data_IF_313144139766
#
_entry.id   IF_313144139766
#
_cell.length_a   1.000
_cell.length_b   1.000
_cell.length_c   1.000
_cell.angle_alpha   90.00
_cell.angle_beta   90.00
_cell.angle_gamma   90.00
#
_symmetry.space_group_name_H-M   'P 1'
#
loop_
_entity.id
_entity.type
_entity.pdbx_description
1 polymer ?
#
# COMPACT_ATOMS: atom_id res chain seq x y z
N UNK A 1 6.22 0.89 4.33
CA UNK A 1 7.90 1.10 3.96
C UNK A 1 8.80 1.18 6.00
N UNK A 2 7.98 1.71 7.00
CA UNK A 2 8.81 0.96 8.12
C UNK A 2 8.58 0.26 8.33
N UNK A 3 7.63 -1.06 8.37
CA UNK A 3 7.67 -2.45 8.82
C UNK A 3 8.25 -2.93 7.77
N UNK A 4 9.01 -2.66 6.36
CA UNK A 4 10.25 -3.15 5.71
C UNK A 4 11.45 -2.58 6.30
N UNK A 5 11.81 -1.60 7.19
CA UNK A 5 13.05 -0.88 7.37
C UNK A 5 13.06 -1.16 9.00
N UNK A 6 12.14 -1.94 9.40
CA UNK A 6 12.41 -2.11 11.03
C UNK A 6 12.05 -0.87 12.09
N UNK A 7 11.96 0.34 11.15
CA UNK A 7 12.25 1.71 12.58
C UNK A 7 11.13 2.51 12.33
N UNK A 8 10.62 3.22 12.86
CA UNK A 8 9.80 4.86 12.34
C UNK A 8 10.46 5.66 11.82
N UNK A 9 11.02 5.73 10.67
CA UNK A 9 11.38 6.91 9.49
C UNK A 9 11.04 8.51 9.58
N UNK A 10 9.71 8.25 10.08
CA UNK A 10 8.97 10.06 10.57
C UNK A 10 7.75 9.37 10.92
N UNK A 11 6.99 11.03 11.32
CA UNK A 11 5.24 11.05 11.29
C UNK A 11 4.78 10.76 10.14
N UNK A 12 3.47 9.81 10.37
CA UNK A 12 2.87 9.32 9.29
C UNK A 12 1.40 9.38 9.27
N UNK A 13 0.60 10.76 8.25
CA UNK A 13 -0.28 10.89 8.18
C UNK A 13 -1.64 10.16 8.02
N UNK A 14 -1.06 9.34 7.44
CA UNK A 14 -2.20 8.38 6.71
C UNK A 14 -1.82 6.90 6.72
N UNK A 15 -2.41 5.86 6.68
CA UNK A 15 -2.01 4.13 6.50
C UNK A 15 -2.36 3.32 4.86
N UNK A 16 -1.35 3.61 4.35
CA UNK A 16 -2.05 2.97 3.11
C UNK A 16 -2.22 1.14 3.24
N UNK A 17 -2.98 0.62 3.28
CA UNK A 17 -3.76 -0.89 2.85
C UNK A 17 -3.79 -1.04 1.65
N UNK A 18 -3.64 -2.82 1.42
CA UNK A 18 -4.18 -3.30 0.31
C UNK A 18 -4.92 -4.17 0.47
N UNK A 19 -5.77 -4.68 -0.38
CA UNK A 19 -7.36 -4.99 0.17
C UNK A 19 -8.02 -6.21 -0.91
N UNK A 20 -7.78 -7.49 -1.12
CA UNK A 20 -9.10 -8.34 -2.03
C UNK A 20 -10.22 -7.27 -1.79
N UNK A 21 -10.85 -7.03 -3.45
CA UNK A 21 -12.00 -6.51 -3.62
C UNK A 21 -13.61 -7.21 -2.92
N UNK A 22 -13.10 -8.52 -2.77
CA UNK A 22 -14.04 -9.76 -2.34
C UNK A 22 -14.37 -9.60 -1.07
N UNK A 23 -13.20 -9.21 -0.36
CA UNK A 23 -13.22 -8.86 1.17
C UNK A 23 -13.73 -7.48 1.33
N UNK A 24 -13.64 -6.61 0.53
CA UNK A 24 -14.15 -5.04 1.17
C UNK A 24 -15.33 -4.59 1.87
N UNK A 25 -16.20 -5.96 1.98
CA UNK A 25 -17.63 -5.56 2.55
C UNK A 25 -17.60 -6.06 3.63
N UNK A 26 -16.81 -7.08 4.23
CA UNK A 26 -16.01 -7.43 5.59
C UNK A 26 -15.59 -6.61 6.33
N UNK A 27 -14.59 -6.64 5.52
CA UNK A 27 -13.40 -5.55 5.73
C UNK A 27 -14.32 -3.86 6.58
N UNK A 28 -14.99 -3.65 5.39
CA UNK A 28 -16.09 -2.20 5.91
C UNK A 28 -16.71 -2.53 7.56
N UNK A 29 -17.85 -3.54 7.17
CA UNK A 29 -18.29 -3.44 8.48
C UNK A 29 -17.53 -3.52 10.08
N UNK A 30 -16.64 -4.55 9.52
CA UNK A 30 -15.35 -4.59 11.01
C UNK A 30 -14.59 -3.81 11.09
N UNK A 31 -14.40 -2.49 10.41
CA UNK A 31 -14.50 -1.15 11.27
C UNK A 31 -14.89 -0.47 11.08
N UNK A 32 -15.87 -0.28 10.90
CA UNK A 32 -17.33 0.25 11.26
C UNK A 32 -17.52 -0.06 12.75
N UNK A 33 -18.01 -1.32 12.93
CA UNK A 33 -18.19 -2.03 14.32
C UNK A 33 -16.54 -1.49 15.34
N UNK A 34 -15.19 -1.08 14.59
CA UNK A 34 -14.18 -0.29 15.60
C UNK A 34 -14.12 0.78 16.03
N UNK A 35 -15.11 1.60 15.47
CA UNK A 35 -15.63 3.23 15.23
C UNK A 35 -14.83 3.86 14.63
N UNK A 36 -14.63 3.44 13.49
CA UNK A 36 -14.12 3.94 11.77
C UNK A 36 -14.82 4.58 11.50
N UNK A 37 -14.49 5.68 10.99
CA UNK A 37 -15.65 6.58 10.46
C UNK A 37 -15.33 6.86 8.71
N UNK A 38 -16.29 6.35 7.50
CA UNK A 38 -16.18 6.29 6.26
C UNK A 38 -15.61 8.20 5.86
N UNK A 39 -14.91 8.02 4.92
CA UNK A 39 -14.78 9.27 4.45
C UNK A 39 -15.01 9.36 3.23
N UNK A 40 -15.50 10.80 2.40
CA UNK A 40 -15.44 10.83 1.16
C UNK A 40 -13.99 11.01 0.45
N UNK A 41 -13.75 9.91 -0.64
CA UNK A 41 -12.72 9.23 -0.77
C UNK A 41 -13.20 9.07 -3.24
N UNK A 42 -12.22 8.45 -3.61
CA UNK A 42 -12.45 8.17 -5.11
C UNK A 42 -13.34 7.16 -4.90
N UNK A 43 -14.03 6.16 -6.14
CA UNK A 43 -14.81 5.77 -6.15
C UNK A 43 -15.11 4.17 -5.36
N UNK A 44 -16.23 3.75 -5.09
CA UNK A 44 -15.62 2.83 -3.74
C UNK A 44 -14.78 1.43 -4.47
N UNK A 45 -15.34 1.59 -5.56
CA UNK A 45 -14.88 -0.06 -6.35
C UNK A 45 -13.18 0.28 -6.91
N UNK A 46 -12.55 1.30 -6.25
CA UNK A 46 -11.38 1.26 -5.96
C UNK A 46 -10.54 1.52 -5.07
N UNK A 47 -10.98 2.11 -3.85
CA UNK A 47 -10.45 2.06 -2.65
C UNK A 47 -12.17 2.68 -1.25
N UNK A 48 -11.59 1.99 -0.24
CA UNK A 48 -12.20 2.72 0.86
C UNK A 48 -11.66 3.68 1.74
N UNK A 49 -12.14 4.78 2.18
CA UNK A 49 -11.52 5.63 3.08
C UNK A 49 -11.60 5.49 4.28
N UNK A 50 -11.57 5.68 5.28
CA UNK A 50 -11.63 5.62 6.66
C UNK A 50 -10.49 6.56 7.32
N UNK A 51 -11.90 7.37 8.69
CA UNK A 51 -10.70 7.87 9.95
C UNK A 51 -11.22 6.89 11.00
N UNK A 52 -10.31 7.37 11.58
CA UNK A 52 -10.52 6.98 13.43
C UNK A 52 -9.01 7.81 13.90
N UNK A 53 -9.62 8.54 15.14
CA UNK A 53 -8.76 9.27 16.22
C UNK A 53 -7.77 10.01 15.48
N UNK A 54 -8.47 10.77 14.41
CA UNK A 54 -7.48 11.88 13.08
C UNK A 54 -6.74 11.34 12.70
N UNK A 55 -6.54 9.90 12.33
CA UNK A 55 -5.71 9.20 11.36
C UNK A 55 -6.66 8.82 10.00
N UNK A 56 -5.94 8.62 9.11
CA UNK A 56 -6.73 8.30 8.03
C UNK A 56 -6.02 6.99 7.53
N UNK A 57 -6.98 5.93 6.86
CA UNK A 57 -6.73 4.60 6.78
C UNK A 57 -7.26 4.67 5.36
N UNK A 58 -6.37 4.26 4.05
CA UNK A 58 -6.57 4.43 2.88
C UNK A 58 -6.61 2.74 2.32
N UNK A 59 -7.43 1.87 1.81
CA UNK A 59 -7.84 0.65 1.36
C UNK A 59 -7.85 0.71 0.20
N UNK A 60 -6.47 0.57 -0.97
CA UNK A 60 -7.09 0.14 -2.01
C UNK A 60 -7.45 -1.40 -2.28
N UNK A 61 -8.37 -1.48 -3.36
CA UNK A 61 -9.01 -2.65 -3.99
C UNK A 61 -8.24 -3.22 -5.13
N UNK A 62 -8.00 -4.77 -4.78
CA UNK A 62 -6.75 -5.55 -5.71
C UNK A 62 -7.95 -6.78 -6.24
N UNK A 63 -7.54 -7.17 -7.42
CA UNK A 63 -7.92 -8.27 -8.01
C UNK A 63 -7.25 -8.92 -8.43
N UNK A 64 -7.51 -10.29 -9.23
CA UNK A 64 -7.10 -11.15 -10.13
C UNK A 64 -7.20 -11.46 -11.61
N UNK A 65 -6.47 -11.15 -12.47
CA UNK A 65 -6.99 -11.39 -14.14
C UNK A 65 -6.92 -13.06 -13.91
N UNK A 66 -7.07 -13.78 -15.23
CA UNK A 66 -6.80 -14.66 -15.53
C UNK A 66 -5.70 -15.53 -15.16
N UNK A 67 -4.63 -14.77 -15.19
CA UNK A 67 -3.40 -15.45 -15.24
C UNK A 67 -2.75 -15.65 -13.96
N UNK A 68 -3.62 -15.25 -12.58
CA UNK A 68 -3.58 -14.71 -11.71
C UNK A 68 -2.52 -13.32 -10.83
N UNK A 69 -2.45 -12.93 -11.82
CA UNK A 69 -2.12 -11.65 -11.80
C UNK A 69 -2.23 -10.26 -10.97
N UNK A 70 -2.21 -9.67 -10.06
CA UNK A 70 -2.61 -9.11 -8.99
C UNK A 70 -2.97 -7.38 -9.92
N UNK A 71 -4.13 -7.26 -9.78
CA UNK A 71 -4.64 -5.94 -11.04
C UNK A 71 -5.26 -5.05 -10.26
N UNK A 72 -5.75 -4.10 -10.48
CA UNK A 72 -6.62 -3.23 -10.21
C UNK A 72 -8.21 -3.68 -9.86
N UNK A 73 -8.94 -3.62 -8.97
CA UNK A 73 -10.18 -3.88 -9.06
C UNK A 73 -11.08 -3.36 -9.64
N UNK A 74 -11.28 -2.03 -9.82
CA UNK A 74 -12.40 -1.52 -10.24
C UNK A 74 -12.12 0.04 -10.96
N UNK A 75 -13.03 0.88 -11.09
CA UNK A 75 -12.78 1.87 -11.99
C UNK A 75 -12.37 2.38 -13.20
N UNK A 76 -11.69 3.11 -13.60
CA UNK A 76 -11.50 3.42 -15.37
C UNK A 76 -9.92 2.41 -15.69
N UNK A 77 -9.41 2.14 -14.53
CA UNK A 77 -8.00 1.53 -14.68
C UNK A 77 -8.33 -0.16 -14.14
N UNK A 78 -9.84 -0.80 -14.03
CA UNK A 78 -10.53 -1.94 -13.68
C UNK A 78 -9.52 -3.20 -15.00
N UNK A 79 -8.27 -4.30 -14.15
CA UNK A 79 -7.70 -5.13 -14.80
C UNK A 79 -6.56 -4.58 -15.43
N UNK A 80 -5.38 -3.19 -14.84
CA UNK A 80 -4.61 -2.88 -14.96
C UNK A 80 -3.65 -3.66 -13.60
N UNK A 81 -2.61 -4.24 -14.13
CA UNK A 81 -1.54 -5.24 -13.06
C UNK A 81 -0.77 -3.77 -12.44
N UNK A 82 -0.56 -4.30 -11.16
CA UNK A 82 0.15 -3.54 -10.49
C UNK A 82 1.53 -4.66 -10.37
N UNK A 83 2.47 -3.83 -10.14
CA UNK A 83 3.59 -4.48 -9.88
C UNK A 83 4.18 -5.93 -9.42
N UNK A 84 4.88 -6.85 -10.28
CA UNK A 84 4.99 -8.65 -10.00
C UNK A 84 5.35 -8.53 -9.06
N UNK A 85 4.95 -9.08 -7.96
CA UNK A 85 5.53 -10.02 -7.08
C UNK A 85 5.01 -8.76 -5.53
N UNK A 86 4.26 -8.01 -6.08
CA UNK A 86 3.59 -6.92 -5.06
C UNK A 86 3.39 -7.25 -3.54
N UNK A 87 2.72 -8.45 -3.46
CA UNK A 87 2.58 -9.30 -2.60
C UNK A 87 3.08 -10.69 -1.92
N UNK A 88 4.54 -10.87 -2.72
CA UNK A 88 5.42 -11.78 -2.48
C UNK A 88 6.17 -11.57 -1.02
N UNK A 89 6.46 -10.14 -0.44
CA UNK A 89 7.29 -10.44 0.64
C UNK A 89 6.65 -10.87 1.78
N UNK A 90 7.56 -11.41 2.48
CA UNK A 90 7.43 -12.13 3.58
C UNK A 90 7.46 -10.66 4.72
N UNK A 91 6.69 -11.05 5.96
CA UNK A 91 6.29 -10.13 6.72
C UNK A 91 7.44 -8.80 6.70
N UNK A 92 7.33 -7.81 6.98
CA UNK A 92 7.62 -6.79 7.67
C UNK A 92 7.29 -6.68 9.27
N UNK A 93 8.42 -6.07 10.03
CA UNK A 93 8.34 -6.06 11.38
C UNK A 93 8.69 -4.43 11.98
N UNK A 94 7.80 -4.19 13.25
CA UNK A 94 8.04 -3.28 13.92
C UNK A 94 8.35 -3.16 15.13
N UNK A 95 9.09 -2.95 15.72
CA UNK A 95 9.56 -3.78 17.16
C UNK A 95 9.02 -5.04 17.16
N UNK A 96 7.68 -5.71 18.35
CA UNK A 96 7.55 -6.96 18.28
C UNK A 96 6.56 -7.54 16.99
N UNK A 97 6.20 -6.88 16.39
CA UNK A 97 4.81 -6.80 15.75
C UNK A 97 5.05 -6.78 14.36
N UNK A 98 4.62 -8.15 13.59
CA UNK A 98 4.70 -8.49 12.40
C UNK A 98 3.62 -8.07 11.72
N UNK A 99 3.58 -7.59 10.38
CA UNK A 99 2.61 -7.06 9.05
C UNK A 99 3.07 -7.41 7.42
N UNK A 100 1.82 -7.95 6.80
CA UNK A 100 1.99 -8.50 5.95
C UNK A 100 2.56 -6.63 5.16
N UNK A 101 3.36 -6.76 4.75
CA UNK A 101 3.81 -5.31 3.89
C UNK A 101 3.78 -5.56 1.93
N UNK A 102 3.66 -4.70 1.70
CA UNK A 102 3.46 -4.46 0.25
C UNK A 102 4.98 -4.52 0.00
N UNK A 103 5.66 -5.36 -1.07
CA UNK A 103 7.40 -5.58 -1.67
C UNK A 103 7.57 -4.43 -1.66
N UNK A 104 9.33 -3.95 -0.93
CA UNK A 104 10.25 -3.04 -1.40
C UNK A 104 9.94 -2.53 -2.71
N UNK A 105 10.09 -3.41 -3.56
CA UNK A 105 10.27 -2.99 -5.44
C UNK A 105 9.45 -2.40 -5.09
N UNK A 106 7.69 -3.58 -5.63
CA UNK A 106 6.63 -2.56 -6.11
C UNK A 106 6.43 -1.61 -4.72
N UNK A 107 6.86 -1.03 -3.88
CA UNK A 107 6.94 0.04 -3.25
C UNK A 107 7.36 1.35 -4.04
N UNK A 108 8.63 0.97 -4.28
CA UNK A 108 9.80 1.99 -4.98
C UNK A 108 9.00 1.97 -6.19
N UNK A 109 8.62 0.97 -7.39
CA UNK A 109 8.22 0.99 -8.94
C UNK A 109 6.52 2.22 -8.38
N UNK A 110 5.54 1.81 -7.70
CA UNK A 110 4.10 2.43 -7.41
C UNK A 110 4.62 4.08 -7.24
N UNK A 111 5.42 4.39 -6.07
CA UNK A 111 5.96 5.75 -5.97
C UNK A 111 6.59 6.38 -7.41
N UNK A 112 6.87 5.82 -8.03
CA UNK A 112 7.95 6.38 -9.63
C UNK A 112 6.92 6.04 -10.38
N UNK A 113 5.90 5.78 -10.42
CA UNK A 113 5.38 5.56 -11.29
C UNK A 113 3.76 6.49 -11.28
N UNK A 114 3.63 6.36 -10.07
CA UNK A 114 2.08 7.14 -9.48
C UNK A 114 1.96 8.33 -10.41
N UNK A 115 3.02 9.13 -10.65
CA UNK A 115 2.89 10.67 -11.39
C UNK A 115 2.63 10.72 -12.55
N UNK A 116 2.98 9.47 -13.24
CA UNK A 116 2.68 8.90 -14.83
C UNK A 116 1.44 8.25 -14.94
N UNK A 117 1.06 7.18 -13.93
CA UNK A 117 -0.74 6.66 -13.98
C UNK A 117 -1.71 8.03 -13.32
N UNK A 118 -0.98 8.51 -12.90
CA UNK A 118 -2.54 9.66 -12.28
C UNK A 118 -1.32 10.71 -12.10
N UNK A 119 -1.75 12.10 -13.76
CA UNK A 119 -0.99 13.11 -13.71
C UNK A 119 -1.31 14.10 -12.46
N UNK A 120 -2.58 13.88 -11.61
CA UNK A 120 -3.11 14.77 -10.56
C UNK A 120 -2.57 14.75 -9.52
N UNK A 121 -1.41 13.46 -9.03
CA UNK A 121 -1.17 13.25 -7.88
C UNK A 121 0.56 13.32 -8.52
N UNK A 122 1.23 14.31 -8.26
CA UNK A 122 2.59 14.84 -8.79
C UNK A 122 3.61 14.13 -7.83
N UNK A 123 5.03 14.81 -7.77
CA UNK A 123 6.08 14.21 -7.08
C UNK A 123 6.23 14.81 -5.76
N UNK A 124 6.14 13.98 -4.69
CA UNK A 124 6.28 14.63 -3.42
C UNK A 124 7.51 14.15 -3.02
N UNK A 125 8.39 15.50 -2.16
CA UNK A 125 9.79 15.00 -1.48
C UNK A 125 9.46 13.40 -0.89
N UNK A 126 8.40 13.71 0.22
CA UNK A 126 8.07 12.04 1.02
C UNK A 126 8.48 10.83 -0.17
N UNK A 127 7.91 11.08 -1.04
CA UNK A 127 8.35 9.71 -2.16
C UNK A 127 9.31 9.74 -2.34
N UNK A 128 10.15 10.66 -3.09
CA UNK A 128 11.52 10.52 -3.60
C UNK A 128 12.40 10.03 -1.87
N UNK A 129 12.36 10.61 -0.63
CA UNK A 129 13.12 10.05 0.07
C UNK A 129 12.44 8.36 0.57
N UNK A 130 11.57 8.42 0.33
CA UNK A 130 10.85 7.06 0.90
C UNK A 130 11.89 5.80 -0.17
N UNK A 131 11.76 6.31 -1.69
CA UNK A 131 12.48 5.66 -2.74
C UNK A 131 13.85 5.33 -1.93
N UNK A 132 14.42 6.38 -1.61
CA UNK A 132 16.07 6.52 -1.20
C UNK A 132 16.14 5.65 0.29
N UNK A 133 15.51 5.67 0.85
CA UNK A 133 15.37 4.50 1.81
C UNK A 133 15.40 3.03 1.78
N UNK A 134 14.24 2.85 0.95
CA UNK A 134 14.20 1.61 0.53
C UNK A 134 14.90 0.71 -0.31
N UNK A 135 15.87 1.50 -1.17
CA UNK A 135 17.00 1.25 -2.00
C UNK A 135 18.24 0.95 -1.14
N UNK A 136 18.36 1.88 -0.63
CA UNK A 136 19.30 1.50 0.85
C UNK A 136 19.08 0.27 1.43
N UNK A 137 18.25 0.26 1.67
CA UNK A 137 18.07 -0.85 2.85
C UNK A 137 18.19 -2.36 2.16
N UNK A 138 17.44 -2.62 0.46
CA UNK A 138 17.73 -3.40 -0.70
C UNK A 138 18.88 -3.48 -0.73
N UNK A 139 19.92 -2.63 -0.83
CA UNK A 139 21.04 -2.51 -0.88
C UNK A 139 22.23 -3.40 -0.35
N UNK A 140 21.53 -2.99 1.33
CA UNK A 140 22.31 -3.39 2.74
C UNK A 140 21.82 -5.02 2.54
N UNK A 141 20.47 -5.71 2.53
CA UNK A 141 20.45 -6.99 2.57
C UNK A 141 20.90 -7.63 1.66
N UNK A 142 20.60 -7.04 0.49
CA UNK A 142 21.58 -8.16 -0.91
C UNK A 142 23.07 -8.40 -0.68
N UNK A 143 23.53 -7.32 0.50
CA UNK A 143 25.08 -7.54 0.47
C UNK A 143 25.40 -8.95 1.65
N UNK A 144 24.14 -8.82 2.76
CA UNK A 144 24.32 -9.69 3.50
C UNK A 144 24.52 -11.48 2.97
N UNK A 145 25.62 -11.83 3.84
CA UNK A 145 25.72 -13.66 3.01
C UNK A 145 24.62 -14.13 3.91
N UNK A 146 23.43 -15.48 3.99
CA UNK A 146 22.91 -15.84 4.61
C UNK A 146 23.71 -16.48 6.26
#
# INVERSE_FOLDING_TARGET
>A
MDFFLGEVTRDHGDIDWFVWADDAGVLAEGLLSRGYQPVPGPPPVLQLDFAKDGLDSSFTLLDRDMAGRVVVAGGPWAGAPWPEGMLDAGPGRMGGLPCAIVSPQAQIEIKRMMPIWDPSRPRRTKDAEDIARLEAALRARGKRPE
#
